data_IF_576126831875
#
_entry.id   IF_576126831875
#
_cell.length_a   1.000
_cell.length_b   1.000
_cell.length_c   1.000
_cell.angle_alpha   90.00
_cell.angle_beta   90.00
_cell.angle_gamma   90.00
#
_symmetry.space_group_name_H-M   'P 1'
#
loop_
_entity.id
_entity.type
_entity.pdbx_description
1 polymer ?
#
# COMPACT_ATOMS: atom_id res chain seq x y z
N UNK A 1 0.08 -11.07 10.36
CA UNK A 1 0.53 -9.92 11.79
C UNK A 1 0.14 -9.15 10.65
N UNK A 2 -0.14 -7.97 11.95
CA UNK A 2 -0.56 -6.10 11.62
C UNK A 2 1.26 -5.87 11.44
N UNK A 3 1.79 -4.98 10.47
CA UNK A 3 3.14 -4.98 10.42
C UNK A 3 3.67 -4.02 11.74
N UNK A 4 4.87 -3.81 12.13
CA UNK A 4 5.69 -3.75 13.51
C UNK A 4 5.42 -1.81 13.60
N UNK A 5 4.91 -1.23 12.20
CA UNK A 5 4.65 0.37 11.61
C UNK A 5 3.66 0.93 11.45
N UNK A 6 2.70 0.11 12.15
CA UNK A 6 1.22 0.68 12.49
C UNK A 6 0.64 1.45 13.49
N UNK A 7 1.23 2.68 13.60
CA UNK A 7 0.87 3.85 14.44
C UNK A 7 -0.51 4.13 14.93
N UNK A 8 -1.23 4.45 15.90
CA UNK A 8 -2.49 4.64 15.75
C UNK A 8 -2.50 5.64 14.73
N UNK A 9 -2.37 6.41 15.03
CA UNK A 9 -1.77 7.88 13.39
C UNK A 9 -2.39 7.30 12.34
N UNK A 10 -1.51 6.26 12.06
CA UNK A 10 -1.32 5.67 10.36
C UNK A 10 -3.36 5.04 10.36
N UNK A 11 -3.21 3.96 11.44
CA UNK A 11 -4.77 3.28 11.30
C UNK A 11 -5.94 4.50 11.66
N UNK A 12 -6.14 5.47 12.27
CA UNK A 12 -6.74 6.46 11.90
C UNK A 12 -7.07 6.94 10.87
N UNK A 13 -5.80 7.57 10.03
CA UNK A 13 -6.06 7.93 9.03
C UNK A 13 -6.39 7.06 7.71
N UNK A 14 -5.91 5.54 7.80
CA UNK A 14 -6.43 4.44 7.08
C UNK A 14 -8.07 4.12 7.08
N UNK A 15 -8.36 4.41 8.38
CA UNK A 15 -9.81 4.44 8.63
C UNK A 15 -10.96 5.13 7.88
N UNK A 16 -10.07 6.79 8.21
CA UNK A 16 -10.28 7.60 7.04
C UNK A 16 -10.57 7.42 5.67
N UNK A 17 -9.39 7.29 4.97
CA UNK A 17 -9.08 7.11 3.63
C UNK A 17 -10.01 6.17 2.93
N UNK A 18 -10.06 4.87 4.06
CA UNK A 18 -11.45 3.50 3.47
C UNK A 18 -12.83 4.62 3.96
N UNK A 19 -13.02 5.12 5.05
CA UNK A 19 -14.51 5.64 4.38
C UNK A 19 -14.98 6.71 3.87
N UNK A 20 -13.50 6.96 2.91
CA UNK A 20 -14.00 8.51 2.01
C UNK A 20 -13.79 7.53 1.03
N UNK A 21 -13.01 7.12 -0.06
CA UNK A 21 -12.67 5.92 -0.93
C UNK A 21 -13.44 5.13 -1.03
N UNK A 22 -14.09 4.14 -0.49
CA UNK A 22 -14.43 3.06 -0.50
C UNK A 22 -13.90 1.56 -0.10
N UNK A 23 -12.77 1.61 -0.53
CA UNK A 23 -11.49 0.39 -0.35
C UNK A 23 -10.43 1.20 0.85
N UNK A 24 -9.73 -0.18 1.42
CA UNK A 24 -8.48 0.51 2.40
C UNK A 24 -7.57 0.78 1.17
N UNK A 25 -6.39 1.66 2.22
CA UNK A 25 -4.98 1.79 1.36
C UNK A 25 -4.24 0.08 2.16
N UNK A 26 -4.25 -0.46 1.10
CA UNK A 26 -3.30 -1.99 1.60
C UNK A 26 -2.00 -1.82 1.99
N UNK A 27 -2.23 -1.59 3.78
CA UNK A 27 -0.90 -1.48 4.08
C UNK A 27 0.51 -2.57 4.12
N UNK A 28 0.00 -3.43 3.69
CA UNK A 28 0.66 -4.72 3.54
C UNK A 28 1.75 -4.35 2.29
N UNK A 29 1.66 -3.36 1.91
CA UNK A 29 2.58 -3.24 0.43
C UNK A 29 3.03 -1.44 0.80
N UNK A 30 2.50 -1.22 2.02
CA UNK A 30 3.08 0.22 1.70
C UNK A 30 4.82 0.14 2.23
N UNK A 31 5.40 1.20 2.09
CA UNK A 31 6.47 1.52 2.47
C UNK A 31 7.09 1.20 4.06
N UNK A 32 7.88 0.42 4.15
CA UNK A 32 7.93 0.01 6.03
C UNK A 32 8.87 1.49 6.40
N UNK A 33 8.08 3.07 6.29
CA UNK A 33 8.51 3.80 6.88
C UNK A 33 6.92 4.52 7.27
N UNK A 34 7.27 4.40 8.82
CA UNK A 34 5.95 5.37 9.13
C UNK A 34 5.18 6.73 8.75
N UNK A 35 6.34 7.84 8.84
CA UNK A 35 6.21 8.95 8.54
C UNK A 35 5.95 8.93 6.65
N UNK A 36 6.16 8.54 6.30
CA UNK A 36 6.24 8.42 4.79
C UNK A 36 4.97 7.89 4.64
N UNK A 37 4.24 6.89 5.62
CA UNK A 37 2.81 6.17 5.17
C UNK A 37 1.68 7.06 5.67
N UNK A 38 2.03 8.19 6.75
CA UNK A 38 1.24 9.01 7.48
C UNK A 38 0.88 10.20 6.20
N UNK A 39 2.31 10.86 5.72
CA UNK A 39 2.11 11.75 4.64
C UNK A 39 1.26 11.20 3.36
N UNK A 40 1.45 10.16 2.89
CA UNK A 40 0.62 9.49 1.86
C UNK A 40 -0.98 9.50 2.21
N UNK A 41 -1.20 9.19 3.20
CA UNK A 41 -2.80 8.87 3.81
C UNK A 41 -3.15 10.38 3.69
N UNK A 42 -2.48 11.32 4.60
CA UNK A 42 -2.93 12.72 4.52
C UNK A 42 -2.81 13.18 3.12
N UNK A 43 -2.17 13.12 2.22
CA UNK A 43 -1.94 13.97 0.48
C UNK A 43 -3.18 13.15 -0.04
N UNK A 44 -3.68 11.96 0.13
CA UNK A 44 -4.73 11.41 -0.20
C UNK A 44 -6.16 12.01 0.09
N UNK A 45 -6.40 12.06 1.40
CA UNK A 45 -7.33 12.92 1.83
C UNK A 45 -7.32 14.31 1.74
N UNK A 46 -6.54 14.76 1.62
CA UNK A 46 -6.75 16.35 0.82
C UNK A 46 -7.11 16.68 -0.16
N UNK A 47 -6.21 15.66 -0.99
CA UNK A 47 -6.29 15.83 -2.75
C UNK A 47 -7.75 15.39 -2.94
N UNK A 48 -8.07 14.28 -2.41
CA UNK A 48 -9.51 13.81 -2.84
C UNK A 48 -9.20 12.35 -4.01
N UNK A 49 -7.56 12.12 -3.67
CA UNK A 49 -7.17 11.23 -4.60
C UNK A 49 -6.70 9.76 -3.77
N UNK A 50 -7.12 8.58 -4.24
CA UNK A 50 -6.98 7.54 -3.06
C UNK A 50 -5.61 7.47 -3.52
N UNK A 51 -4.73 6.75 -2.02
CA UNK A 51 -3.64 6.34 -2.08
C UNK A 51 -3.92 4.82 -2.30
N UNK A 52 -3.72 3.94 -3.50
CA UNK A 52 -3.77 2.84 -3.74
C UNK A 52 -2.99 2.05 -4.19
N UNK A 53 -2.11 1.42 -2.76
CA UNK A 53 -1.07 0.63 -2.91
C UNK A 53 -0.94 -0.46 -3.43
N UNK A 54 -2.27 -1.39 -3.56
CA UNK A 54 -2.23 -2.44 -4.73
C UNK A 54 -1.62 -2.02 -6.11
N UNK A 55 -2.57 -0.85 -6.79
CA UNK A 55 -2.21 -0.95 -8.18
C UNK A 55 -0.73 -0.25 -7.84
N UNK A 56 0.22 0.06 -7.17
CA UNK A 56 1.79 0.47 -6.89
C UNK A 56 1.87 -0.65 -7.03
N UNK A 57 1.84 -1.63 -6.14
CA UNK A 57 2.53 -2.90 -6.26
C UNK A 57 2.63 -3.60 -7.83
N UNK A 58 1.39 -3.68 -8.19
CA UNK A 58 1.01 -4.01 -9.93
C UNK A 58 1.93 -3.58 -10.66
N UNK A 59 2.23 -2.06 -10.35
CA UNK A 59 2.83 -0.95 -11.43
C UNK A 59 4.14 -1.57 -11.22
N UNK A 60 4.71 -1.92 -10.06
CA UNK A 60 6.33 -1.98 -9.89
C UNK A 60 6.44 -3.47 -10.34
N UNK A 61 5.11 -4.48 -9.75
CA UNK A 61 5.59 -5.90 -10.41
C UNK A 61 5.56 -6.18 -11.88
N UNK A 62 4.49 -5.38 -12.74
CA UNK A 62 4.73 -5.10 -14.35
C UNK A 62 6.10 -4.80 -15.00
N UNK A 63 6.72 -3.12 -13.81
CA UNK A 63 7.42 -2.29 -14.90
C UNK A 63 9.02 -2.44 -14.32
N UNK A 64 9.24 -2.64 -13.17
CA UNK A 64 9.90 -2.78 -12.66
C UNK A 64 11.08 -3.66 -11.65
N UNK A 65 10.38 -4.86 -11.43
CA UNK A 65 10.14 -6.34 -10.78
C UNK A 65 11.21 -6.86 -11.82
N UNK A 66 12.04 -7.74 -11.57
CA UNK A 66 13.06 -8.33 -12.18
C UNK A 66 11.99 -9.79 -13.13
N UNK A 67 12.60 -9.98 -13.88
CA UNK A 67 11.54 -11.38 -14.82
C UNK A 67 11.71 -12.58 -14.09
N UNK A 68 12.55 -12.75 -13.12
CA UNK A 68 12.48 -13.67 -12.20
C UNK A 68 11.49 -14.42 -11.09
N UNK A 69 11.35 -13.03 -10.45
CA UNK A 69 10.48 -12.25 -9.86
C UNK A 69 9.15 -12.48 -9.86
N UNK A 70 8.82 -11.83 -11.15
CA UNK A 70 7.58 -11.48 -11.89
C UNK A 70 6.75 -13.00 -11.89
N UNK A 71 7.81 -13.61 -12.72
CA UNK A 71 7.61 -15.14 -13.18
C UNK A 71 7.22 -15.89 -12.01
N UNK A 72 7.64 -16.23 -11.11
CA UNK A 72 7.53 -16.98 -9.53
C UNK A 72 6.15 -16.48 -8.77
N UNK A 73 6.27 -15.01 -8.78
CA UNK A 73 4.73 -14.34 -8.50
C UNK A 73 3.73 -15.17 -9.16
N UNK A 74 3.66 -14.75 -10.35
CA UNK A 74 2.56 -15.04 -11.66
C UNK A 74 2.03 -16.51 -11.61
N UNK A 75 2.97 -17.39 -11.39
CA UNK A 75 3.38 -19.07 -11.04
C UNK A 75 2.86 -18.93 -9.70
N UNK A 76 2.51 -18.44 -8.78
CA UNK A 76 2.73 -18.50 -7.37
C UNK A 76 3.37 -19.02 -6.41
N UNK A 77 4.49 -19.21 -7.38
CA UNK A 77 6.11 -20.22 -6.65
C UNK A 77 6.49 -18.97 -5.50
N UNK A 78 5.99 -17.60 -5.62
CA UNK A 78 6.46 -16.45 -4.57
C UNK A 78 5.37 -16.29 -4.25
N UNK A 79 5.69 -16.14 -2.50
CA UNK A 79 3.96 -15.90 -1.78
C UNK A 79 4.64 -14.66 -0.99
N UNK A 80 4.22 -13.58 -1.28
CA UNK A 80 4.56 -12.03 -0.04
C UNK A 80 3.37 -12.28 0.94
#
# INVERSE_FOLDING_TARGET
MQPEHLTKEISALEIEHRKRFGFPANLMFAPDDPDLVAKRLRQALEEGIPWDTDKEFDDWLENQAPEWFRKGYKTGEILI
#
